data_IF_041126205598
#
_entry.id   IF_041126205598
#
_cell.length_a   1.000
_cell.length_b   1.000
_cell.length_c   1.000
_cell.angle_alpha   90.00
_cell.angle_beta   90.00
_cell.angle_gamma   90.00
#
_symmetry.space_group_name_H-M   'P 1'
#
loop_
_entity.id
_entity.type
_entity.pdbx_description
1 polymer ?
#
# COMPACT_ATOMS: atom_id res chain seq x y z
N UNK A 1 -10.23 -21.38 -0.20
CA UNK A 1 -11.32 -21.23 1.00
C UNK A 1 -12.08 -20.69 0.43
N UNK A 2 -13.66 -21.44 0.62
CA UNK A 2 -15.19 -20.65 0.49
C UNK A 2 -15.50 -19.76 1.47
N UNK A 3 -15.10 -18.53 1.12
CA UNK A 3 -16.03 -17.20 1.20
C UNK A 3 -16.64 -16.87 1.45
N UNK A 4 -18.07 -16.79 2.43
CA UNK A 4 -19.53 -16.97 2.60
C UNK A 4 -19.62 -15.55 2.19
N UNK A 5 -20.60 -15.18 0.98
CA UNK A 5 -20.87 -13.97 0.29
C UNK A 5 -21.66 -13.80 -0.77
N UNK A 6 -22.39 -12.26 -0.26
CA UNK A 6 -23.45 -12.04 -0.77
C UNK A 6 -23.55 -12.33 -1.73
N UNK A 7 -24.61 -12.51 -2.66
CA UNK A 7 -25.40 -13.21 -4.11
C UNK A 7 -24.73 -12.24 -5.57
N UNK A 8 -24.62 -11.05 -4.80
CA UNK A 8 -24.19 -9.57 -5.32
C UNK A 8 -22.93 -9.55 -5.60
N UNK A 9 -22.16 -9.93 -4.44
CA UNK A 9 -20.58 -10.44 -5.14
C UNK A 9 -20.54 -11.45 -6.11
N UNK A 10 -21.03 -12.17 -6.55
CA UNK A 10 -21.39 -13.34 -7.73
C UNK A 10 -21.21 -12.76 -8.96
N UNK A 11 -22.40 -11.31 -8.74
CA UNK A 11 -22.89 -10.86 -10.30
C UNK A 11 -21.63 -10.01 -10.70
N UNK A 12 -20.62 -9.44 -9.60
CA UNK A 12 -19.56 -8.98 -9.86
C UNK A 12 -18.45 -9.38 -10.65
N UNK A 13 -18.03 -10.91 -10.30
CA UNK A 13 -17.04 -11.65 -11.06
C UNK A 13 -17.55 -11.81 -12.71
N UNK A 14 -18.67 -12.16 -13.06
CA UNK A 14 -19.24 -12.02 -14.49
C UNK A 14 -18.94 -10.49 -15.23
N UNK A 15 -19.23 -9.45 -13.86
CA UNK A 15 -18.97 -8.40 -15.28
C UNK A 15 -17.46 -8.11 -15.46
N UNK A 16 -16.66 -8.37 -14.45
CA UNK A 16 -15.48 -8.47 -13.89
C UNK A 16 -14.36 -9.27 -15.55
N UNK A 17 -15.31 -10.61 -15.57
CA UNK A 17 -14.48 -11.90 -16.47
C UNK A 17 -14.89 -10.96 -18.27
N UNK A 18 -16.08 -10.29 -17.94
CA UNK A 18 -16.19 -9.80 -19.50
C UNK A 18 -15.58 -8.46 -19.53
N UNK A 19 -15.52 -7.55 -18.90
CA UNK A 19 -15.11 -6.39 -18.84
C UNK A 19 -13.70 -5.97 -18.78
N UNK A 20 -13.31 -7.35 -18.02
CA UNK A 20 -11.59 -6.38 -17.70
C UNK A 20 -11.38 -5.64 -17.09
N UNK A 21 -9.76 -5.13 -17.30
CA UNK A 21 -8.95 -3.67 -16.50
C UNK A 21 -9.57 -3.80 -15.31
N UNK A 22 -9.79 -2.46 -14.79
CA UNK A 22 -9.24 -2.07 -13.06
C UNK A 22 -10.90 -1.91 -12.52
N UNK A 23 -10.59 -2.30 -11.22
CA UNK A 23 -11.88 -2.59 -10.51
C UNK A 23 -11.61 -1.94 -9.41
N UNK A 24 -12.00 -0.28 -8.82
CA UNK A 24 -11.65 0.50 -7.88
C UNK A 24 -12.72 -0.24 -6.45
N UNK A 25 -12.25 -0.54 -5.54
CA UNK A 25 -12.71 -0.91 -3.85
C UNK A 25 -13.00 0.08 -3.31
N UNK A 26 -13.85 0.90 -3.00
CA UNK A 26 -14.49 2.26 -2.03
C UNK A 26 -15.13 1.82 -1.41
N UNK A 27 -15.05 3.29 -0.16
CA UNK A 27 -15.38 1.89 1.34
C UNK A 27 -15.04 2.68 2.38
N UNK A 28 -15.92 2.81 3.81
CA UNK A 28 -14.99 3.44 5.04
C UNK A 28 -14.45 2.06 5.09
N UNK A 29 -13.46 2.54 6.31
CA UNK A 29 -13.19 0.99 7.57
C UNK A 29 -14.10 0.40 7.77
N UNK A 30 -13.60 -0.92 7.38
CA UNK A 30 -14.26 -1.66 8.04
C UNK A 30 -15.84 -2.23 7.51
N UNK A 31 -15.53 -1.90 5.87
CA UNK A 31 -16.74 -1.93 5.40
C UNK A 31 -16.29 -3.57 4.53
N UNK A 32 -15.15 -4.38 4.59
CA UNK A 32 -15.06 -5.39 4.27
C UNK A 32 -14.38 -5.21 2.97
N UNK A 33 -13.50 -4.18 2.06
CA UNK A 33 -13.11 -4.40 0.76
C UNK A 33 -11.56 -4.94 0.60
N UNK A 34 -11.10 -5.61 1.91
CA UNK A 34 -9.94 -6.26 1.90
C UNK A 34 -10.53 -7.88 1.47
N UNK A 35 -11.67 -8.15 2.87
CA UNK A 35 -12.59 -8.87 2.10
C UNK A 35 -12.93 -9.45 0.89
N UNK A 36 -13.83 -8.34 -0.17
CA UNK A 36 -14.33 -8.74 -1.31
C UNK A 36 -12.83 -8.84 -2.24
N UNK A 37 -11.94 -8.31 -1.91
CA UNK A 37 -10.62 -8.00 -2.94
C UNK A 37 -10.43 -9.51 -2.68
N UNK A 38 -10.26 -9.99 -1.86
CA UNK A 38 -9.78 -12.19 -1.51
C UNK A 38 -10.70 -12.46 -2.03
N UNK A 39 -12.47 -12.41 -2.14
CA UNK A 39 -13.53 -13.31 -2.87
C UNK A 39 -13.42 -13.21 -3.66
N UNK A 40 -12.60 -11.90 -4.65
CA UNK A 40 -12.78 -11.32 -6.12
C UNK A 40 -11.92 -12.39 -6.72
N UNK A 41 -10.34 -12.72 -6.34
CA UNK A 41 -9.16 -12.74 -6.40
C UNK A 41 -9.30 -14.35 -6.78
N UNK A 42 -9.81 -15.15 -5.63
CA UNK A 42 -10.34 -16.68 -5.65
C UNK A 42 -10.61 -16.93 -7.05
N UNK A 43 -11.96 -16.41 -6.89
CA UNK A 43 -12.99 -16.88 -7.96
C UNK A 43 -12.55 -16.47 -8.85
N UNK A 44 -12.08 -15.09 -9.35
CA UNK A 44 -11.45 -15.14 -10.65
C UNK A 44 -10.36 -16.08 -10.96
N UNK A 45 -9.42 -16.34 -10.11
CA UNK A 45 -8.57 -17.16 -10.57
C UNK A 45 -8.99 -18.49 -11.00
N UNK A 46 -9.54 -19.24 -10.70
CA UNK A 46 -10.33 -20.49 -10.83
C UNK A 46 -11.90 -19.71 -11.91
N UNK A 47 -11.57 -19.01 -12.41
CA UNK A 47 -12.32 -18.88 -13.70
C UNK A 47 -10.91 -19.11 -14.64
N UNK A 48 -9.90 -19.16 -14.03
CA UNK A 48 -8.53 -18.92 -15.53
C UNK A 48 -8.07 -17.66 -15.85
N UNK A 49 -8.70 -16.58 -14.92
CA UNK A 49 -8.17 -15.43 -15.41
C UNK A 49 -6.82 -14.85 -14.45
N UNK A 50 -6.31 -14.14 -15.06
CA UNK A 50 -4.69 -13.55 -14.48
C UNK A 50 -5.20 -12.12 -13.43
N UNK A 51 -5.37 -12.02 -12.07
CA UNK A 51 -5.14 -11.41 -11.54
C UNK A 51 -4.48 -10.67 -10.62
N UNK A 52 -4.51 -9.18 -10.82
CA UNK A 52 -3.33 -8.37 -10.27
C UNK A 52 -4.60 -7.73 -8.70
N UNK A 53 -3.36 -7.46 -7.43
CA UNK A 53 -3.89 -6.78 -6.48
C UNK A 53 -3.12 -5.58 -6.59
N UNK A 54 -3.73 -4.73 -6.65
CA UNK A 54 -2.84 -3.46 -6.03
C UNK A 54 -3.66 -2.95 -4.64
N UNK A 55 -2.77 -3.13 -3.79
CA UNK A 55 -2.87 -2.82 -1.71
C UNK A 55 -2.65 -1.07 -2.00
N UNK A 56 -3.57 -0.44 -1.71
CA UNK A 56 -3.27 0.89 -1.83
C UNK A 56 -3.62 1.51 -0.01
N UNK A 57 -3.96 0.72 0.70
CA UNK A 57 -4.19 0.57 2.21
C UNK A 57 -2.70 0.56 3.09
N UNK A 58 -2.25 1.69 2.83
CA UNK A 58 -0.65 2.41 3.33
C UNK A 58 -0.95 1.94 5.18
N UNK A 59 -1.78 2.44 5.63
CA UNK A 59 -2.52 1.81 7.21
C UNK A 59 -2.38 0.62 7.85
N UNK A 60 -3.15 -0.30 6.75
CA UNK A 60 -2.85 -1.77 7.24
C UNK A 60 -3.37 -2.70 6.04
N UNK A 61 -2.15 -2.09 5.33
CA UNK A 61 -1.73 -3.08 3.85
C UNK A 61 -1.43 -4.44 4.49
N UNK A 62 -2.27 -5.24 3.93
CA UNK A 62 -2.70 -7.12 3.07
C UNK A 62 -0.79 -7.32 2.56
N UNK A 63 -0.71 -7.15 1.56
CA UNK A 63 0.28 -7.67 0.79
C UNK A 63 1.72 -7.09 1.18
N UNK A 64 1.95 -5.95 1.52
CA UNK A 64 3.53 -5.51 1.93
C UNK A 64 3.29 -4.75 3.69
N UNK A 65 4.33 -4.55 4.22
CA UNK A 65 4.79 -4.17 4.92
C UNK A 65 3.35 -2.56 5.04
N UNK A 66 3.35 -2.00 6.18
CA UNK A 66 2.87 -0.90 7.06
C UNK A 66 3.47 0.35 5.69
N UNK A 67 2.96 1.42 5.51
CA UNK A 67 3.59 2.13 4.46
C UNK A 67 3.84 2.42 3.31
N UNK A 68 3.24 1.11 2.47
CA UNK A 68 4.04 0.50 1.10
C UNK A 68 2.33 0.64 0.74
N UNK A 69 2.83 0.19 -0.72
CA UNK A 69 1.30 0.27 -1.98
C UNK A 69 2.08 -0.81 -2.56
N UNK A 70 1.14 -2.06 -2.25
CA UNK A 70 1.64 -3.57 -2.94
C UNK A 70 1.31 -3.99 -4.39
N UNK A 71 1.69 -4.56 -4.69
CA UNK A 71 1.52 -5.46 -6.39
C UNK A 71 1.75 -6.71 -6.32
N UNK A 72 0.52 -7.87 -6.29
CA UNK A 72 0.85 -8.99 -6.44
C UNK A 72 0.02 -9.31 -7.83
N UNK A 73 0.61 -10.17 -8.08
CA UNK A 73 -0.21 -11.21 -9.45
C UNK A 73 -0.90 -12.91 -8.98
N UNK A 74 -2.13 -12.72 -9.26
CA UNK A 74 -2.71 -14.19 -9.26
C UNK A 74 -2.97 -15.01 -10.24
N UNK A 75 -2.56 -16.31 -10.78
CA UNK A 75 -2.81 -16.96 -11.53
C UNK A 75 -3.36 -18.37 -10.95
N UNK A 76 -3.75 -18.24 -9.88
CA UNK A 76 -4.70 -19.43 -9.32
C UNK A 76 -4.91 -18.87 -7.80
N UNK A 77 -5.67 -19.76 -6.99
CA UNK A 77 -6.28 -19.27 -5.68
C UNK A 77 -4.74 -19.53 -5.30
N UNK A 78 -4.42 -17.96 -3.94
CA UNK A 78 -3.20 -18.32 -3.69
C UNK A 78 -3.72 -18.72 -2.00
N UNK A 79 -2.38 -19.48 -1.66
CA UNK A 79 -2.75 -19.11 -0.62
C UNK A 79 -2.23 -18.15 0.38
N UNK A 80 -2.96 -17.64 0.79
CA UNK A 80 -3.11 -16.23 1.25
C UNK A 80 -1.96 -16.24 2.95
N UNK A 81 -1.64 -17.25 3.45
CA UNK A 81 -0.62 -17.53 4.31
C UNK A 81 1.11 -17.33 3.68
N UNK A 82 0.85 -18.36 2.45
CA UNK A 82 2.09 -18.44 1.79
C UNK A 82 2.37 -17.06 0.34
N UNK A 83 2.33 -15.91 0.80
CA UNK A 83 2.89 -15.43 -0.47
C UNK A 83 3.70 -15.60 -1.11
N UNK A 84 3.24 -16.69 -2.46
CA UNK A 84 4.25 -17.51 -3.19
C UNK A 84 5.09 -16.61 -3.52
N UNK A 85 5.48 -15.24 -3.79
CA UNK A 85 6.41 -14.55 -4.33
C UNK A 85 6.40 -12.95 -3.46
N UNK A 86 7.89 -12.58 -2.61
CA UNK A 86 7.25 -10.88 -2.38
C UNK A 86 7.24 -10.23 -2.85
N UNK A 87 5.82 -9.43 -3.03
CA UNK A 87 5.12 -8.33 -3.80
C UNK A 87 5.68 -7.35 -4.04
N UNK A 88 5.56 -6.84 -4.89
CA UNK A 88 6.36 -5.54 -5.40
C UNK A 88 5.83 -4.53 -4.33
N UNK A 89 6.70 -3.34 -3.91
CA UNK A 89 6.11 -2.61 -3.13
C UNK A 89 6.74 -0.88 -3.54
N UNK A 90 5.79 0.04 -3.51
CA UNK A 90 6.23 1.79 -3.46
C UNK A 90 5.95 1.95 -2.16
N UNK A 91 6.93 2.69 -1.85
CA UNK A 91 7.19 3.26 -0.32
C UNK A 91 6.50 4.58 -0.44
N UNK A 92 5.37 4.30 0.26
CA UNK A 92 5.08 6.19 0.91
C UNK A 92 5.44 6.68 1.80
N UNK A 93 6.01 5.87 3.02
CA UNK A 93 6.30 6.61 4.16
C UNK A 93 5.51 6.88 5.03
N UNK A 94 4.43 6.95 4.86
CA UNK A 94 3.47 7.64 5.85
C UNK A 94 2.25 5.82 6.23
N UNK A 95 1.38 6.13 7.49
CA UNK A 95 0.16 5.29 7.74
C UNK A 95 -0.85 5.57 7.06
N UNK A 96 -1.09 7.02 6.93
CA UNK A 96 -2.56 7.62 6.46
C UNK A 96 -1.95 8.37 5.33
N UNK A 97 -2.81 8.52 4.61
CA UNK A 97 -2.55 9.19 2.85
C UNK A 97 -2.79 10.87 2.86
N UNK A 98 -3.06 10.88 4.15
CA UNK A 98 -3.39 12.54 4.70
C UNK A 98 -2.31 13.15 4.39
N UNK A 99 -1.52 14.52 4.36
CA UNK A 99 -0.68 14.91 4.38
C UNK A 99 0.84 14.27 3.09
N UNK A 100 0.29 13.13 2.50
CA UNK A 100 1.56 12.72 1.33
C UNK A 100 0.71 12.28 0.06
N UNK A 101 -0.95 12.96 -0.49
CA UNK A 101 -1.20 12.47 -1.50
C UNK A 101 -0.53 12.71 -2.72
N UNK A 102 0.44 13.32 -2.67
CA UNK A 102 1.45 13.14 -4.43
C UNK A 102 2.01 12.02 -4.71
N UNK A 103 2.61 11.42 -3.68
CA UNK A 103 3.29 10.23 -3.27
C UNK A 103 2.32 9.10 -3.12
N UNK A 104 1.35 9.26 -3.07
CA UNK A 104 0.53 8.05 -2.55
C UNK A 104 -0.22 7.71 -4.01
N UNK A 105 -0.66 8.93 -4.88
CA UNK A 105 -1.47 8.97 -6.10
C UNK A 105 -0.16 8.60 -7.08
N UNK A 106 1.18 8.88 -6.90
CA UNK A 106 2.01 8.09 -7.82
C UNK A 106 2.19 6.80 -7.70
N UNK A 107 2.45 5.83 -6.56
CA UNK A 107 2.81 5.16 -6.15
C UNK A 107 1.32 4.18 -6.74
N UNK A 108 0.13 4.40 -6.44
CA UNK A 108 -1.08 3.97 -6.83
C UNK A 108 -0.82 3.46 -8.34
N UNK A 109 -0.74 4.92 -9.34
CA UNK A 109 -0.34 4.93 -10.54
C UNK A 109 0.52 3.86 -11.20
N UNK A 110 1.81 4.22 -10.73
CA UNK A 110 2.67 2.85 -11.00
C UNK A 110 2.66 1.86 -10.80
N UNK A 111 1.91 1.29 -9.71
CA UNK A 111 1.77 -0.15 -9.14
C UNK A 111 0.67 -0.67 -10.54
N UNK A 112 -0.58 0.06 -10.70
CA UNK A 112 -1.54 0.04 -11.65
C UNK A 112 -1.04 -0.22 -12.97
N UNK A 113 -0.12 0.47 -13.54
CA UNK A 113 0.65 0.66 -14.91
C UNK A 113 1.16 -0.40 -15.35
N UNK A 114 2.46 -1.02 -13.82
CA UNK A 114 2.76 -2.48 -14.26
C UNK A 114 1.96 -3.87 -14.46
N UNK A 115 0.57 -3.90 -13.88
CA UNK A 115 -0.29 -4.89 -13.79
C UNK A 115 -0.62 -5.34 -14.93
N UNK A 116 -0.65 -4.76 -16.10
CA UNK A 116 -0.55 -5.42 -17.71
C UNK A 116 0.62 -5.61 -18.00
N UNK A 117 1.91 -5.12 -18.00
CA UNK A 117 2.87 -5.82 -17.85
C UNK A 117 2.98 -7.06 -17.44
N UNK A 118 2.70 -7.49 -16.17
CA UNK A 118 2.69 -9.10 -15.64
C UNK A 118 1.84 -9.64 -16.39
N UNK A 119 0.96 -8.98 -17.63
CA UNK A 119 -0.49 -10.21 -18.25
C UNK A 119 -1.91 -10.13 -16.98
N UNK A 120 -1.39 -9.61 -16.33
CA UNK A 120 -3.19 -8.87 -15.57
C UNK A 120 -4.36 -8.83 -16.46
N UNK A 121 -5.35 -9.32 -16.53
CA UNK A 121 -6.58 -9.11 -17.55
C UNK A 121 -7.80 -8.19 -16.31
N UNK A 122 -7.36 -8.45 -14.85
CA UNK A 122 -8.35 -7.47 -14.30
C UNK A 122 -7.35 -7.29 -13.24
N UNK A 123 -7.16 -5.78 -12.57
CA UNK A 123 -6.74 -5.56 -11.75
C UNK A 123 -7.67 -4.61 -10.52
N UNK A 124 -7.93 -5.51 -9.78
CA UNK A 124 -8.54 -5.04 -8.00
C UNK A 124 -7.49 -3.86 -7.57
N UNK A 125 -8.17 -2.86 -6.92
CA UNK A 125 -7.40 -1.86 -6.51
C UNK A 125 -7.87 -1.41 -4.87
N UNK A 126 -7.22 -2.31 -4.26
CA UNK A 126 -7.74 -2.00 -2.90
C UNK A 126 -7.54 -0.58 -2.15
N UNK A 127 -8.23 -0.07 -1.31
CA UNK A 127 -7.74 1.52 -1.08
C UNK A 127 -8.42 1.74 0.54
N UNK A 128 -7.35 2.39 0.87
CA UNK A 128 -7.48 3.16 2.18
C UNK A 128 -9.06 3.22 2.40
N UNK A 129 -9.57 3.33 4.14
CA UNK A 129 -10.77 3.86 4.41
C UNK A 129 -11.12 4.92 4.66
N UNK A 130 -9.85 5.61 4.48
CA UNK A 130 -9.90 7.35 4.48
C UNK A 130 -10.97 7.75 3.24
N UNK A 131 -12.12 8.30 3.58
CA UNK A 131 -13.21 9.08 2.79
C UNK A 131 -14.22 9.71 3.53
N UNK A 132 -14.06 10.19 4.79
CA UNK A 132 -14.20 11.24 5.69
C UNK A 132 -13.91 12.64 5.36
N UNK A 133 -14.69 13.64 5.33
CA UNK A 133 -14.12 14.81 4.94
C UNK A 133 -14.05 14.87 3.55
N UNK A 134 -13.30 16.70 3.31
CA UNK A 134 -13.56 16.56 1.84
C UNK A 134 -12.03 16.05 1.56
N UNK A 135 -11.00 15.71 1.77
CA UNK A 135 -9.67 15.38 1.67
C UNK A 135 -9.95 14.40 0.91
N UNK A 136 -10.55 13.26 2.34
CA UNK A 136 -11.21 11.82 1.93
C UNK A 136 -11.15 11.79 0.20
N UNK A 137 -12.72 12.67 0.21
CA UNK A 137 -13.30 12.54 -1.38
C UNK A 137 -12.79 13.00 -2.12
N UNK A 138 -11.47 14.21 -2.13
CA UNK A 138 -10.74 14.80 -3.00
C UNK A 138 -9.48 13.60 -3.48
N UNK A 139 -9.40 12.84 -2.75
CA UNK A 139 -8.27 12.09 -2.90
C UNK A 139 -8.84 10.58 -3.33
N UNK A 140 -10.06 9.95 -3.25
CA UNK A 140 -10.68 9.38 -4.28
C UNK A 140 -10.89 9.77 -5.65
N UNK A 141 -11.47 10.81 -5.51
CA UNK A 141 -11.81 11.28 -6.96
C UNK A 141 -10.75 11.43 -7.79
N UNK A 142 -9.66 11.83 -7.07
CA UNK A 142 -8.03 11.80 -8.01
C UNK A 142 -8.01 10.83 -8.45
N UNK A 143 -7.71 9.31 -7.50
CA UNK A 143 -7.72 8.09 -8.34
C UNK A 143 -8.56 7.77 -9.02
N UNK A 144 -10.06 8.15 -8.97
CA UNK A 144 -10.98 7.60 -10.03
C UNK A 144 -10.31 8.57 -11.38
N UNK A 145 -9.98 9.32 -11.13
CA UNK A 145 -9.95 10.19 -12.43
C UNK A 145 -8.43 9.91 -12.73
N UNK A 146 -7.48 9.71 -12.28
CA UNK A 146 -6.13 9.61 -12.98
C UNK A 146 -6.19 8.15 -13.20
N UNK A 147 -7.00 6.61 -13.21
CA UNK A 147 -6.85 5.31 -13.14
C UNK A 147 -7.85 5.14 -14.30
N UNK A 148 -9.26 5.87 -14.28
CA UNK A 148 -10.08 5.55 -15.41
C UNK A 148 -10.52 4.22 -15.14
N UNK A 149 -11.04 3.72 -13.49
CA UNK A 149 -11.49 2.36 -14.02
C UNK A 149 -12.54 2.08 -14.38
N UNK A 150 -12.51 0.57 -15.20
CA UNK A 150 -14.11 0.31 -15.44
C UNK A 150 -14.82 0.14 -14.49
N UNK A 151 -14.70 -0.26 -13.43
CA UNK A 151 -15.72 -0.89 -12.27
C UNK A 151 -15.44 -0.08 -11.26
N UNK A 152 -16.08 0.74 -10.64
CA UNK A 152 -15.86 1.30 -9.17
C UNK A 152 -17.31 0.10 -8.29
N UNK A 153 -16.84 -0.25 -7.25
CA UNK A 153 -17.35 -1.13 -6.17
C UNK A 153 -17.36 -0.41 -5.12
N UNK A 154 -18.65 -0.40 -4.42
CA UNK A 154 -18.81 0.70 -3.46
C UNK A 154 -19.61 -0.10 -2.39
N UNK A 155 -18.68 -0.28 -1.15
CA UNK A 155 -19.01 -0.88 0.01
C UNK A 155 -19.46 0.30 1.01
N UNK A 156 -20.68 -0.07 1.58
CA UNK A 156 -21.32 1.61 2.46
C UNK A 156 -22.32 0.93 3.52
N UNK A 157 -21.99 1.69 4.54
CA UNK A 157 -22.55 1.21 5.78
C UNK A 157 -24.24 2.12 5.74
N UNK A 158 -23.99 3.47 5.37
CA UNK A 158 -25.15 4.50 5.56
C UNK A 158 -25.04 5.56 4.43
N UNK A 159 -24.62 5.01 3.49
CA UNK A 159 -24.73 6.29 2.19
C UNK A 159 -23.23 7.17 1.98
N UNK A 160 -22.32 6.71 3.26
CA UNK A 160 -21.46 7.60 3.15
C UNK A 160 -20.22 8.39 2.50
N UNK A 161 -20.51 7.18 1.22
CA UNK A 161 -19.88 7.56 -0.05
C UNK A 161 -20.55 7.92 -1.26
N UNK A 162 -21.96 7.98 -1.53
CA UNK A 162 -22.99 8.51 -2.03
C UNK A 162 -22.40 10.02 -2.70
N UNK A 163 -22.28 11.01 -2.23
CA UNK A 163 -21.57 11.95 -2.75
C UNK A 163 -20.92 12.26 -3.51
N UNK A 164 -19.71 11.03 -3.46
CA UNK A 164 -18.59 10.58 -4.58
C UNK A 164 -19.19 9.93 -5.75
N UNK A 165 -19.84 9.22 -5.37
CA UNK A 165 -20.52 7.86 -6.61
C UNK A 165 -21.33 8.78 -7.19
N UNK A 166 -21.78 9.91 -7.34
CA UNK A 166 -23.22 10.63 -7.93
C UNK A 166 -22.22 11.96 -8.81
N UNK A 167 -21.09 12.38 -8.64
CA UNK A 167 -20.12 12.74 -9.59
C UNK A 167 -19.83 12.23 -10.81
N UNK A 168 -19.87 10.53 -10.71
CA UNK A 168 -19.40 9.47 -11.86
C UNK A 168 -20.93 9.17 -11.91
N UNK A 169 -21.86 9.02 -11.95
CA UNK A 169 -23.39 8.87 -12.25
C UNK A 169 -23.48 9.08 -14.11
N UNK A 170 -24.17 8.34 -14.53
CA UNK A 170 -24.44 9.32 -15.91
C UNK A 170 -23.22 8.54 -16.89
N UNK A 171 -21.99 8.89 -16.68
CA UNK A 171 -20.80 8.65 -17.28
C UNK A 171 -20.95 7.21 -17.99
N UNK A 172 -20.49 6.85 -19.55
CA UNK A 172 -20.66 5.63 -19.85
C UNK A 172 -19.54 4.89 -19.28
N UNK A 173 -18.61 5.57 -18.69
CA UNK A 173 -17.38 4.68 -18.65
C UNK A 173 -17.15 4.11 -17.36
N UNK A 174 -18.12 4.51 -16.54
CA UNK A 174 -17.77 4.14 -15.48
C UNK A 174 -19.08 3.11 -15.00
N UNK A 175 -18.82 1.84 -14.89
CA UNK A 175 -19.68 0.70 -14.08
C UNK A 175 -19.87 0.99 -12.65
N UNK A 176 -21.07 1.32 -11.68
CA UNK A 176 -21.32 2.38 -10.57
C UNK A 176 -21.51 0.49 -10.03
N UNK A 177 -21.10 -0.29 -8.55
CA UNK A 177 -21.76 -1.09 -8.28
C UNK A 177 -22.10 -0.81 -6.74
N UNK A 178 -22.96 -0.79 -6.28
CA UNK A 178 -23.43 -0.95 -4.84
C UNK A 178 -23.30 -2.42 -4.16
N UNK A 179 -22.99 -3.02 -3.51
CA UNK A 179 -22.56 -4.18 -2.44
C UNK A 179 -23.07 -4.12 -1.15
N UNK A 180 -23.45 -5.36 -0.86
CA UNK A 180 -23.93 -5.22 0.48
C UNK A 180 -22.64 -5.77 1.28
N UNK A 181 -22.67 -5.54 2.41
CA UNK A 181 -21.55 -5.65 3.46
C UNK A 181 -21.33 -7.07 3.30
N UNK A 182 -20.92 -8.35 3.83
CA UNK A 182 -20.17 -9.59 4.40
C UNK A 182 -20.87 -9.65 6.05
N UNK A 183 -21.30 -10.22 6.67
CA UNK A 183 -21.69 -10.60 7.92
C UNK A 183 -20.54 -10.78 8.98
N UNK A 184 -19.16 -11.11 7.98
CA UNK A 184 -18.06 -11.74 8.90
C UNK A 184 -16.71 -10.43 8.82
N UNK A 185 -17.30 -9.16 8.21
CA UNK A 185 -16.52 -8.15 8.79
C UNK A 185 -16.58 -7.82 10.08
N UNK A 186 -15.84 -7.57 10.84
CA UNK A 186 -15.72 -7.34 12.31
C UNK A 186 -14.84 -6.16 12.10
N UNK A 187 -15.56 -5.49 13.06
CA UNK A 187 -14.66 -3.85 12.92
C UNK A 187 -13.42 -4.49 14.16
N UNK A 188 -12.03 -3.44 13.37
CA UNK A 188 -11.09 -3.93 14.58
C UNK A 188 -10.88 -2.21 15.01
N UNK A 189 -10.70 -2.49 16.32
CA UNK A 189 -10.02 -1.57 17.46
C UNK A 189 -8.77 -0.45 16.80
N UNK A 190 -8.90 0.66 17.27
CA UNK A 190 -7.03 1.36 17.29
C UNK A 190 -6.32 0.40 17.35
N UNK A 191 -5.97 -0.28 18.31
CA UNK A 191 -5.04 -1.24 19.59
C UNK A 191 -4.55 -2.01 18.33
N UNK A 192 -5.95 -3.35 18.07
CA UNK A 192 -5.63 -3.86 16.95
C UNK A 192 -5.23 -3.67 16.12
N UNK A 193 -5.09 -2.70 15.32
CA UNK A 193 -4.38 -2.02 14.21
C UNK A 193 -2.94 -1.62 14.26
N UNK A 194 -2.73 -0.84 15.62
CA UNK A 194 -1.33 -0.82 15.89
C UNK A 194 -0.42 -1.73 15.77
N UNK A 195 -1.27 -3.04 17.04
CA UNK A 195 -0.52 -4.44 17.16
C UNK A 195 -0.26 -4.92 15.70
N UNK A 196 -1.12 -5.00 14.85
CA UNK A 196 -0.93 -5.94 13.49
C UNK A 196 0.29 -5.00 12.88
N UNK A 197 0.49 -3.73 12.83
CA UNK A 197 1.32 -2.59 12.22
C UNK A 197 2.56 -3.23 12.83
N UNK A 198 2.64 -3.19 14.15
CA UNK A 198 3.89 -3.44 14.76
C UNK A 198 4.34 -5.03 14.64
N UNK A 199 3.87 -6.22 14.44
CA UNK A 199 3.68 -7.39 13.91
C UNK A 199 4.49 -7.59 12.21
N UNK A 200 3.69 -6.74 11.63
CA UNK A 200 4.07 -6.55 10.06
C UNK A 200 5.52 -5.80 9.88
N UNK A 201 6.06 -5.31 10.62
CA UNK A 201 7.25 -5.04 10.64
C UNK A 201 8.46 -5.48 10.99
N UNK A 202 7.77 -6.02 12.47
CA UNK A 202 9.02 -7.23 13.27
C UNK A 202 9.30 -8.31 11.79
N UNK A 203 7.80 -8.64 11.48
CA UNK A 203 7.77 -9.97 10.44
C UNK A 203 8.78 -9.56 9.64
N UNK A 204 8.80 -8.19 9.03
CA UNK A 204 9.31 -7.57 7.52
C UNK A 204 11.11 -7.79 7.86
N UNK A 205 11.09 -7.53 8.95
CA UNK A 205 12.54 -6.51 9.38
C UNK A 205 13.66 -8.16 10.40
N UNK A 206 12.36 -8.85 10.01
CA UNK A 206 13.13 -10.38 11.45
C UNK A 206 14.67 -10.77 10.68
N UNK A 207 14.79 -10.93 9.27
CA UNK A 207 16.19 -11.17 8.73
C UNK A 207 16.89 -9.95 8.28
N UNK A 208 16.61 -8.76 8.77
CA UNK A 208 17.50 -7.29 8.28
C UNK A 208 18.82 -7.51 8.86
N UNK A 209 20.12 -6.71 8.22
CA UNK A 209 21.06 -7.38 8.48
C UNK A 209 21.26 -5.18 8.56
N UNK A 210 22.65 -4.76 8.90
CA UNK A 210 23.35 -3.34 9.03
C UNK A 210 24.04 -3.68 7.76
N UNK A 211 23.79 -2.49 6.93
CA UNK A 211 24.37 -2.27 5.17
C UNK A 211 25.30 -0.71 5.88
N UNK A 212 25.80 -0.77 5.34
CA UNK A 212 26.61 0.11 4.86
C UNK A 212 26.68 1.18 3.88
N UNK A 213 26.05 2.15 3.88
CA UNK A 213 25.95 3.19 2.54
C UNK A 213 26.49 4.56 2.71
N UNK A 214 27.48 4.79 1.56
CA UNK A 214 28.03 6.11 1.41
C UNK A 214 27.11 6.96 0.87
N UNK A 215 26.89 8.47 1.60
CA UNK A 215 26.36 9.36 1.10
C UNK A 215 25.90 10.12 -0.42
N UNK A 216 27.58 10.26 -0.07
CA UNK A 216 27.74 10.54 -1.56
C UNK A 216 27.22 10.24 -2.97
N UNK A 217 27.19 8.53 -2.49
CA UNK A 217 26.64 7.70 -3.48
C UNK A 217 25.10 7.40 -3.97
N UNK A 218 24.42 7.99 -3.16
CA UNK A 218 23.11 7.98 -3.01
C UNK A 218 22.66 9.59 -3.47
N UNK A 219 21.70 9.58 -4.06
CA UNK A 219 20.47 10.46 -3.86
C UNK A 219 19.86 10.61 -2.23
N UNK A 220 19.50 11.40 -1.20
CA UNK A 220 18.13 11.63 -0.32
C UNK A 220 17.21 12.31 -1.07
N UNK A 221 16.05 11.71 -1.30
CA UNK A 221 15.07 12.85 -1.37
C UNK A 221 14.03 12.24 -0.24
N UNK A 222 12.80 13.16 -0.37
CA UNK A 222 11.79 13.86 0.66
C UNK A 222 12.40 14.38 2.31
N UNK A 223 10.98 14.21 2.86
CA UNK A 223 11.37 15.09 4.29
C UNK A 223 11.09 14.47 5.15
N UNK A 224 11.78 15.21 6.43
CA UNK A 224 11.07 14.28 7.93
C UNK A 224 10.75 16.33 8.58
N UNK A 225 9.72 15.98 9.02
CA UNK A 225 8.96 17.18 10.02
C UNK A 225 9.50 16.95 11.01
N UNK A 226 9.74 17.97 11.94
CA UNK A 226 10.46 17.85 13.38
C UNK A 226 8.79 18.14 14.25
N UNK A 227 8.17 18.43 15.58
CA UNK A 227 7.17 17.89 16.26
C UNK A 227 6.11 19.06 15.85
N UNK A 228 7.01 20.72 15.36
CA UNK A 228 6.21 21.75 15.27
C UNK A 228 5.85 21.93 13.79
N UNK A 229 6.12 20.74 13.01
CA UNK A 229 5.76 20.40 11.58
C UNK A 229 6.99 20.74 10.65
N UNK A 230 7.79 21.84 10.99
CA UNK A 230 8.77 22.12 9.83
C UNK A 230 9.95 20.95 9.47
N UNK A 231 10.31 21.06 8.39
CA UNK A 231 11.67 20.75 7.85
C UNK A 231 12.54 20.29 8.08
N UNK A 232 13.14 19.21 8.53
CA UNK A 232 14.81 19.13 9.82
C UNK A 232 15.68 19.31 8.11
N UNK A 233 16.91 19.48 8.82
CA UNK A 233 17.65 19.60 7.04
C UNK A 233 18.27 17.87 7.61
N UNK A 234 18.85 17.83 6.12
CA UNK A 234 18.66 16.16 5.89
C UNK A 234 20.02 15.48 6.89
N UNK A 235 21.26 15.94 7.30
CA UNK A 235 22.38 16.01 8.18
C UNK A 235 21.42 15.16 9.47
N UNK A 236 20.18 16.18 9.71
CA UNK A 236 19.60 15.92 11.29
C UNK A 236 18.84 14.54 11.01
N UNK A 237 18.40 14.14 9.74
CA UNK A 237 17.44 13.07 8.92
C UNK A 237 18.05 12.21 9.46
N UNK A 238 19.47 12.39 9.32
CA UNK A 238 19.66 11.08 8.65
C UNK A 238 20.79 10.28 10.47
N UNK A 239 20.20 11.06 11.39
CA UNK A 239 20.57 11.08 12.81
C UNK A 239 20.21 10.24 13.76
N UNK A 240 18.51 10.43 13.09
CA UNK A 240 17.61 9.94 13.94
C UNK A 240 17.79 8.11 13.68
N UNK A 241 17.84 8.04 14.85
CA UNK A 241 17.85 6.32 14.57
C UNK A 241 16.48 5.80 15.13
N UNK A 242 15.89 4.76 14.04
CA UNK A 242 14.46 4.64 14.16
C UNK A 242 13.55 4.63 12.56
N UNK A 243 14.31 6.26 12.28
CA UNK A 243 14.14 6.61 10.98
C UNK A 243 13.69 5.49 9.84
N UNK A 244 12.23 5.19 9.53
CA UNK A 244 12.08 4.77 8.56
C UNK A 244 12.51 5.29 6.81
N UNK A 245 12.92 4.21 6.05
CA UNK A 245 13.60 4.90 4.97
C UNK A 245 13.35 3.86 3.54
N UNK A 246 12.80 4.11 2.62
CA UNK A 246 12.59 3.66 1.13
C UNK A 246 13.84 3.56 0.96
N UNK A 247 14.76 2.38 0.23
CA UNK A 247 15.66 2.26 -0.32
C UNK A 247 15.44 1.96 -1.98
N UNK A 248 15.76 2.69 -2.87
CA UNK A 248 15.10 2.47 -3.89
C UNK A 248 16.62 2.48 -5.44
N UNK A 249 16.19 2.11 -6.58
CA UNK A 249 17.68 2.04 -7.42
C UNK A 249 16.95 3.55 -7.99
N UNK A 250 17.89 3.35 -9.05
CA UNK A 250 18.35 4.53 -10.13
C UNK A 250 16.62 4.63 -10.76
N UNK A 251 16.01 4.08 -11.33
CA UNK A 251 14.39 3.69 -11.59
C UNK A 251 13.61 4.48 -10.96
N UNK A 252 13.83 4.61 -9.79
CA UNK A 252 12.76 5.23 -8.87
C UNK A 252 12.09 3.82 -7.98
N UNK A 253 12.56 2.67 -8.40
CA UNK A 253 11.83 1.28 -8.25
C UNK A 253 12.28 1.06 -6.66
N UNK A 254 11.11 0.91 -5.75
CA UNK A 254 11.68 0.48 -4.26
C UNK A 254 12.44 -0.68 -3.84
N UNK A 255 13.71 -0.64 -3.74
CA UNK A 255 14.03 -2.56 -3.07
C UNK A 255 13.29 -2.77 -2.41
N UNK A 256 13.74 -2.49 -0.92
CA UNK A 256 13.40 -2.73 0.43
C UNK A 256 13.12 -1.00 1.21
N UNK A 257 12.21 -1.51 2.10
CA UNK A 257 12.34 -0.67 3.17
C UNK A 257 13.74 -1.05 4.14
N UNK A 258 13.90 0.15 4.86
CA UNK A 258 15.02 0.24 5.95
C UNK A 258 14.65 1.03 7.01
N UNK A 259 16.21 0.89 8.16
CA UNK A 259 15.80 1.88 9.27
C UNK A 259 16.81 2.14 9.51
N UNK A 260 16.91 3.60 9.66
CA UNK A 260 18.36 4.21 10.05
C UNK A 260 19.27 4.08 11.43
N UNK A 261 20.06 3.46 11.46
CA UNK A 261 20.66 3.39 13.01
C UNK A 261 21.69 3.78 12.99
N UNK A 262 22.15 4.75 11.97
CA UNK A 262 23.34 6.09 12.52
C UNK A 262 24.21 6.60 11.40
N UNK A 263 24.19 7.86 11.58
CA UNK A 263 25.09 8.25 10.05
C UNK A 263 26.33 8.89 11.12
N UNK A 264 27.60 8.69 10.36
CA UNK A 264 28.76 8.68 10.69
C UNK A 264 28.96 9.78 9.71
N UNK A 265 29.36 11.30 9.95
CA UNK A 265 28.94 12.54 9.34
C UNK A 265 31.07 12.78 8.64
N UNK A 266 31.79 11.98 9.63
CA UNK A 266 33.33 12.55 9.17
C UNK A 266 33.30 11.40 8.65
N UNK A 267 32.66 9.81 8.57
CA UNK A 267 32.99 8.84 7.03
C UNK A 267 31.94 9.22 5.71
N UNK A 268 30.52 9.94 5.94
CA UNK A 268 29.67 10.48 5.27
C UNK A 268 29.13 9.19 4.77
N UNK A 269 28.71 8.35 5.99
CA UNK A 269 28.23 6.52 6.14
C UNK A 269 27.01 6.65 6.78
N UNK A 270 26.21 5.94 5.85
CA UNK A 270 24.85 5.82 6.85
C UNK A 270 24.73 4.22 7.09
N UNK A 271 24.37 3.70 8.30
CA UNK A 271 24.03 2.64 8.73
C UNK A 271 22.82 2.57 8.61
N UNK A 272 22.23 1.52 7.87
CA UNK A 272 20.69 1.14 7.57
C UNK A 272 20.68 -0.64 7.85
N UNK A 273 19.52 -0.72 9.10
CA UNK A 273 19.02 -2.21 9.01
C UNK A 273 18.10 -2.27 7.82
N UNK A 274 18.31 -3.61 7.29
CA UNK A 274 17.37 -3.66 5.82
C UNK A 274 17.36 -5.42 5.79
N UNK A 275 16.62 -6.11 5.14
CA UNK A 275 16.25 -7.26 4.77
C UNK A 275 16.81 -7.14 3.18
N UNK A 276 17.40 -5.57 2.50
CA UNK A 276 18.17 -5.72 1.18
C UNK A 276 19.80 -6.33 1.35
N UNK A 277 19.91 -7.52 1.01
CA UNK A 277 21.21 -8.13 0.42
C UNK A 277 22.20 -7.52 -0.39
N UNK A 278 22.13 -7.01 -1.44
CA UNK A 278 22.22 -6.32 -2.55
C UNK A 278 22.22 -4.56 -2.32
N UNK A 279 22.95 -4.24 -1.67
CA UNK A 279 22.96 -2.82 -0.81
C UNK A 279 23.23 -2.18 -2.02
N UNK A 280 24.17 -2.57 -3.11
CA UNK A 280 25.08 -1.71 -4.06
C UNK A 280 24.30 -0.87 -5.23
N UNK A 281 22.62 -1.48 -5.48
CA UNK A 281 21.72 -1.35 -5.95
C UNK A 281 20.88 -0.15 -5.93
N UNK A 282 21.14 0.16 -4.02
CA UNK A 282 20.37 1.39 -3.75
C UNK A 282 21.21 2.52 -4.89
N UNK A 283 20.68 3.72 -5.04
CA UNK A 283 20.82 4.75 -5.70
C UNK A 283 20.10 6.10 -5.05
N UNK A 284 19.19 5.52 -4.60
CA UNK A 284 18.18 6.86 -3.71
C UNK A 284 17.66 6.35 -2.24
N UNK A 285 17.95 7.03 -1.12
CA UNK A 285 17.06 6.75 -0.42
C UNK A 285 15.85 7.94 -0.20
N UNK A 286 14.96 7.34 0.32
CA UNK A 286 13.45 8.22 0.45
C UNK A 286 13.22 8.27 1.65
N UNK A 287 13.62 9.28 2.48
CA UNK A 287 13.35 9.47 3.79
C UNK A 287 11.38 9.57 4.48
N UNK A 288 11.34 9.41 5.35
CA UNK A 288 9.93 9.34 6.10
C UNK A 288 10.09 10.26 6.89
N UNK A 289 8.75 10.74 7.89
CA UNK A 289 8.91 11.01 9.41
C UNK A 289 8.03 9.82 9.74
N UNK A 290 8.19 8.72 9.51
CA UNK A 290 7.93 7.71 10.19
C UNK A 290 9.13 6.93 11.12
N UNK A 291 8.78 7.00 12.10
CA UNK A 291 9.90 6.27 13.10
C UNK A 291 9.35 4.62 13.82
N UNK A 292 9.88 3.91 13.52
CA UNK A 292 10.04 2.40 13.33
C UNK A 292 10.61 2.37 14.76
N UNK A 293 10.30 1.70 16.03
CA UNK A 293 10.78 1.19 17.32
C UNK A 293 11.14 -0.29 16.59
N UNK A 294 12.30 -0.78 16.06
CA UNK A 294 12.39 -1.92 15.93
C UNK A 294 12.87 -2.66 17.65
N UNK A 295 12.07 -3.69 18.20
CA UNK A 295 12.18 -3.79 19.44
C UNK A 295 13.73 -4.43 19.70
N UNK A 296 14.82 -3.82 18.94
CA UNK A 296 16.63 -4.81 19.30
C UNK A 296 16.69 -3.60 19.75
N UNK A 297 16.33 -2.79 20.50
CA UNK A 297 17.46 -1.69 20.98
C UNK A 297 17.76 -2.27 22.59
N UNK A 298 17.37 -3.50 22.58
CA UNK A 298 18.28 -4.52 24.01
C UNK A 298 19.90 -4.84 23.74
N UNK A 299 19.98 -4.70 22.23
CA UNK A 299 21.97 -4.43 22.30
C UNK A 299 22.72 -3.69 22.63
N UNK A 300 22.53 -3.57 24.11
CA UNK A 300 23.91 -2.79 24.91
C UNK A 300 25.01 -2.37 24.07
N UNK A 301 25.83 -1.10 23.93
CA UNK A 301 26.80 -0.78 24.59
C UNK A 301 27.21 0.33 25.41
#
# INVERSE_FOLDING_TARGET
>A
MEIPAPKEWFEVLDVLEKEKGIAILLGATDTGKSTLAKFLIFNLCKRGLKVALVDADIGQSFLGPPTTIGLAIFKSDPDWEVVLSPPEVFFVGSITPEGCFPIHLKGVKRMVDKAPSYGAEVTILDTTGFILGEKGKELKRKKIDLLSPRLILALQKSGEIEPLLQLYEGYPLYKILRLPLSDQVRPKSMEERKTNRTNKFQDYFKHAVIQELAIENVQIEGEVLDPNGDILPIDWALKINGLLIGLKDSCDETLALGVIRNYSEEKKVVRVMTPLSDIQRVKIIQLSSQKVIPLYEEERF
#
